data_IF_218541174383
#
_entry.id   IF_218541174383
#
_cell.length_a   1.000
_cell.length_b   1.000
_cell.length_c   1.000
_cell.angle_alpha   90.00
_cell.angle_beta   90.00
_cell.angle_gamma   90.00
#
_symmetry.space_group_name_H-M   'P 1'
#
loop_
_entity.id
_entity.type
_entity.pdbx_description
1 polymer ?
#
# COMPACT_ATOMS: atom_id res chain seq x y z
N UNK A 1 -9.21 -17.40 21.80
CA UNK A 1 -8.02 -17.12 22.89
C UNK A 1 -6.96 -16.09 22.37
N UNK A 2 -5.98 -16.94 22.25
CA UNK A 2 -4.47 -16.78 22.12
C UNK A 2 -4.54 -15.25 20.95
N UNK A 3 -4.91 -15.92 19.99
CA UNK A 3 -4.85 -14.80 18.85
C UNK A 3 -6.05 -13.82 18.58
N UNK A 4 -7.19 -13.44 19.36
CA UNK A 4 -7.95 -12.80 19.72
C UNK A 4 -7.39 -11.58 20.95
N UNK A 5 -6.54 -11.73 21.89
CA UNK A 5 -5.87 -11.37 22.68
C UNK A 5 -4.72 -10.73 21.77
N UNK A 6 -3.97 -11.20 20.88
CA UNK A 6 -2.99 -10.30 19.73
C UNK A 6 -3.68 -9.38 19.10
N UNK A 7 -5.08 -9.45 19.15
CA UNK A 7 -5.85 -8.46 18.13
C UNK A 7 -5.90 -7.07 18.79
N UNK A 8 -6.80 -7.62 19.49
CA UNK A 8 -7.52 -6.58 20.94
C UNK A 8 -6.12 -5.79 21.14
N UNK A 9 -4.86 -6.17 21.42
CA UNK A 9 -3.65 -5.51 21.79
C UNK A 9 -3.27 -4.68 20.40
N UNK A 10 -3.39 -5.50 19.12
CA UNK A 10 -3.04 -4.62 17.86
C UNK A 10 -4.46 -3.48 17.56
N UNK A 11 -5.27 -3.73 17.48
CA UNK A 11 -6.55 -2.82 17.30
C UNK A 11 -5.80 -1.53 18.43
N UNK A 12 -6.16 -1.67 20.06
CA UNK A 12 -5.95 -1.13 21.18
C UNK A 12 -4.46 -0.08 20.65
N UNK A 13 -3.39 -0.86 19.93
CA UNK A 13 -2.34 0.03 19.55
C UNK A 13 -2.80 1.09 18.34
N UNK A 14 -3.37 0.53 17.57
CA UNK A 14 -3.89 1.51 16.45
C UNK A 14 -4.90 2.88 16.59
N UNK A 15 -5.81 2.52 17.87
CA UNK A 15 -6.55 3.47 18.11
C UNK A 15 -5.93 3.98 19.02
N UNK A 16 -4.89 3.79 19.68
CA UNK A 16 -4.04 4.84 20.80
C UNK A 16 -3.30 5.45 19.80
N UNK A 17 -2.72 4.95 18.68
CA UNK A 17 -2.33 5.93 17.59
C UNK A 17 -2.95 7.08 16.98
N UNK A 18 -3.83 6.62 16.64
CA UNK A 18 -5.33 7.67 16.04
C UNK A 18 -5.53 8.74 17.33
N UNK A 19 -5.80 8.14 18.41
CA UNK A 19 -6.27 9.08 19.97
C UNK A 19 -5.08 10.47 20.05
N UNK A 20 -3.82 9.87 19.69
CA UNK A 20 -2.65 10.65 19.96
C UNK A 20 -2.37 11.55 18.71
N UNK A 21 -3.29 11.24 17.55
CA UNK A 21 -3.07 12.15 16.30
C UNK A 21 -1.47 11.02 15.86
N UNK A 22 -1.03 10.47 15.79
CA UNK A 22 0.02 10.21 14.75
C UNK A 22 -0.15 8.96 13.67
N UNK A 23 -1.49 9.19 13.40
CA UNK A 23 -1.59 8.07 12.27
C UNK A 23 -3.30 9.17 11.97
N UNK A 24 -3.51 9.55 10.68
CA UNK A 24 -4.77 9.44 9.98
C UNK A 24 -4.92 8.61 9.33
N UNK A 25 -5.75 7.71 9.49
CA UNK A 25 -5.73 6.76 8.32
C UNK A 25 -6.82 6.36 7.70
N UNK A 26 -7.86 7.70 7.06
CA UNK A 26 -8.48 8.04 5.80
C UNK A 26 -7.53 9.05 5.24
N UNK A 27 -7.18 9.83 5.88
CA UNK A 27 -5.75 10.98 5.09
C UNK A 27 -4.81 10.18 4.34
N UNK A 28 -4.65 9.14 5.26
CA UNK A 28 -3.03 8.61 4.48
C UNK A 28 -3.42 7.41 3.52
N UNK A 29 -4.97 6.86 3.53
CA UNK A 29 -5.19 6.40 2.46
C UNK A 29 -5.60 6.81 1.44
N UNK A 30 -6.32 7.98 0.99
CA UNK A 30 -5.82 8.97 0.19
C UNK A 30 -5.03 9.59 -0.60
N UNK A 31 -3.82 9.75 0.73
CA UNK A 31 -2.60 10.37 0.20
C UNK A 31 -1.76 8.95 -0.68
N UNK A 32 -1.99 7.86 0.04
CA UNK A 32 -1.29 6.58 -0.66
C UNK A 32 -1.77 6.43 -2.21
N UNK A 33 -2.97 6.70 -2.26
CA UNK A 33 -3.73 6.43 -3.84
C UNK A 33 -2.87 7.94 -4.46
N UNK A 34 -3.00 9.04 -3.87
CA UNK A 34 -2.11 10.13 -5.09
C UNK A 34 -0.62 10.12 -5.27
N UNK A 35 -0.80 9.18 -4.26
CA UNK A 35 0.88 8.78 -4.38
C UNK A 35 1.65 7.56 -5.90
N UNK A 36 -0.04 6.61 -5.78
CA UNK A 36 -0.34 5.51 -6.72
C UNK A 36 0.28 6.52 -7.97
N UNK A 37 -1.20 7.46 -8.27
CA UNK A 37 -0.93 8.26 -9.54
C UNK A 37 0.19 9.05 -10.24
N UNK A 38 0.88 9.66 -9.18
CA UNK A 38 2.19 10.30 -9.22
C UNK A 38 3.13 9.17 -9.89
N UNK A 39 3.17 8.07 -9.20
CA UNK A 39 4.36 7.06 -9.82
C UNK A 39 3.87 6.79 -11.66
N UNK A 40 2.52 6.67 -12.06
CA UNK A 40 2.00 6.38 -12.85
C UNK A 40 2.57 7.68 -14.22
N UNK A 41 2.43 8.92 -13.05
CA UNK A 41 2.44 10.27 -14.06
C UNK A 41 4.11 10.00 -14.42
N UNK A 42 4.90 9.64 -13.56
CA UNK A 42 6.51 9.55 -13.86
C UNK A 42 6.37 8.41 -14.80
N UNK A 43 5.72 7.20 -14.67
CA UNK A 43 6.22 6.05 -16.34
C UNK A 43 5.69 7.03 -17.09
N UNK A 44 3.83 7.41 -17.32
CA UNK A 44 3.59 7.94 -18.80
C UNK A 44 4.25 8.94 -18.97
N UNK A 45 5.60 10.33 -18.63
CA UNK A 45 6.31 11.13 -18.78
C UNK A 45 7.48 10.78 -19.46
N UNK A 46 7.67 9.46 -18.84
CA UNK A 46 9.36 8.63 -19.27
C UNK A 46 9.06 8.10 -20.77
N UNK A 47 7.78 7.45 -20.86
CA UNK A 47 7.30 7.18 -22.06
C UNK A 47 6.93 8.15 -23.29
N UNK A 48 6.42 9.12 -22.56
CA UNK A 48 6.23 9.94 -23.86
C UNK A 48 7.54 10.61 -24.15
N UNK A 49 8.26 11.41 -23.18
CA UNK A 49 9.80 11.65 -23.85
C UNK A 49 10.34 10.66 -24.54
N UNK A 50 10.43 9.57 -24.83
CA UNK A 50 11.07 8.46 -25.35
C UNK A 50 10.42 8.34 -26.59
N UNK A 51 8.81 8.06 -26.66
CA UNK A 51 8.34 7.80 -28.00
C UNK A 51 8.22 9.51 -28.95
N UNK A 52 8.58 10.19 -28.15
CA UNK A 52 8.17 11.65 -29.22
C UNK A 52 10.04 12.05 -29.38
N UNK A 53 10.95 12.15 -28.76
CA UNK A 53 12.04 12.22 -28.56
C UNK A 53 12.34 13.78 -27.96
N UNK A 54 11.43 14.32 -27.53
CA UNK A 54 11.21 15.58 -26.50
C UNK A 54 11.58 15.72 -25.43
N UNK A 55 12.78 16.39 -25.10
CA UNK A 55 13.28 16.11 -23.57
C UNK A 55 12.55 16.76 -22.61
N UNK A 56 11.76 17.61 -22.79
CA UNK A 56 10.92 18.55 -22.37
C UNK A 56 10.07 17.88 -20.94
N UNK A 57 9.35 16.70 -21.70
CA UNK A 57 8.69 15.66 -20.73
C UNK A 57 9.42 14.95 -19.28
N UNK A 58 10.95 14.58 -19.79
CA UNK A 58 11.70 14.40 -18.60
C UNK A 58 11.54 15.56 -17.71
N UNK A 59 11.83 17.10 -17.87
CA UNK A 59 11.17 17.78 -16.95
C UNK A 59 10.07 18.05 -16.10
N UNK A 60 8.89 17.59 -16.87
CA UNK A 60 7.90 17.29 -15.77
C UNK A 60 7.84 16.12 -15.36
N UNK A 61 8.43 15.19 -15.77
CA UNK A 61 8.86 13.90 -14.95
C UNK A 61 9.13 14.25 -13.42
N UNK A 62 10.45 15.14 -13.58
CA UNK A 62 11.26 15.61 -12.27
C UNK A 62 10.44 16.40 -11.56
N UNK A 63 9.02 17.00 -11.79
CA UNK A 63 8.36 17.94 -11.00
C UNK A 63 7.31 16.78 -10.54
N UNK A 64 7.05 16.03 -11.32
CA UNK A 64 6.11 14.81 -10.38
C UNK A 64 6.70 14.03 -9.48
N UNK A 65 7.95 13.76 -9.62
CA UNK A 65 8.68 13.21 -8.97
C UNK A 65 8.81 13.85 -7.28
N UNK A 66 8.90 15.13 -7.61
CA UNK A 66 9.28 16.39 -6.20
C UNK A 66 7.70 16.12 -5.78
N UNK A 67 6.86 16.15 -6.16
CA UNK A 67 5.35 15.96 -5.31
C UNK A 67 5.44 14.73 -5.08
N UNK A 68 5.62 13.67 -5.70
CA UNK A 68 5.33 12.55 -5.00
C UNK A 68 6.60 12.12 -3.94
N UNK A 69 7.74 12.29 -4.28
CA UNK A 69 8.53 12.37 -2.74
C UNK A 69 8.13 12.78 -1.47
N UNK A 70 7.78 14.22 -1.65
CA UNK A 70 7.27 15.11 -0.36
C UNK A 70 5.84 14.20 0.12
N UNK A 71 4.86 13.86 -0.35
CA UNK A 71 4.08 13.07 0.35
C UNK A 71 4.15 12.12 0.41
N UNK A 72 5.04 10.91 -0.41
CA UNK A 72 5.45 9.92 0.56
C UNK A 72 6.18 10.22 1.83
N UNK A 73 6.87 11.41 1.98
CA UNK A 73 7.67 11.74 3.41
C UNK A 73 6.71 11.98 4.33
N UNK A 74 5.05 12.28 3.89
CA UNK A 74 4.29 12.35 5.07
C UNK A 74 3.36 10.97 5.61
N UNK A 75 3.79 9.95 4.51
CA UNK A 75 3.49 8.53 5.01
C UNK A 75 4.56 7.81 5.32
N UNK A 76 5.68 8.34 5.22
CA UNK A 76 6.58 7.08 5.66
C UNK A 76 8.05 8.19 6.79
N UNK A 77 7.55 8.15 7.92
CA UNK A 77 7.55 9.12 9.13
C UNK A 77 9.13 8.59 9.35
N UNK A 78 9.48 6.96 9.32
CA UNK A 78 10.98 6.76 9.71
C UNK A 78 11.54 5.48 8.69
N UNK A 79 12.41 6.29 8.16
CA UNK A 79 13.49 5.16 7.68
C UNK A 79 14.68 3.89 8.17
N UNK A 80 13.75 2.92 8.56
CA UNK A 80 14.91 1.63 8.29
C UNK A 80 15.34 1.04 7.81
N UNK A 81 16.30 1.25 6.92
CA UNK A 81 17.03 0.74 5.67
C UNK A 81 15.65 0.84 4.89
N UNK A 82 15.77 -0.13 3.56
CA UNK A 82 14.64 0.27 2.55
C UNK A 82 12.88 0.66 2.58
N UNK A 83 12.62 0.86 3.85
CA UNK A 83 11.13 1.07 4.08
C UNK A 83 10.82 2.04 2.61
N UNK A 84 11.25 2.97 2.34
CA UNK A 84 11.04 4.17 1.78
C UNK A 84 10.55 3.53 0.00
N UNK A 85 11.76 2.90 -0.60
CA UNK A 85 11.44 2.04 -1.99
C UNK A 85 10.69 0.80 -1.20
N UNK A 86 10.69 0.16 -0.57
CA UNK A 86 9.28 -0.96 -0.33
C UNK A 86 8.23 -0.33 -0.26
N UNK A 87 7.47 0.59 0.62
CA UNK A 87 6.51 1.16 0.57
C UNK A 87 5.99 1.82 -1.27
N UNK A 88 7.05 2.29 -1.88
CA UNK A 88 6.81 2.96 -3.24
C UNK A 88 6.49 1.61 -4.16
N UNK A 89 7.37 0.75 -3.81
CA UNK A 89 7.06 -0.30 -5.15
C UNK A 89 5.77 -1.42 -4.61
N UNK A 90 5.26 -1.13 -2.87
CA UNK A 90 4.58 -1.99 -2.77
C UNK A 90 3.13 -0.87 -3.59
N UNK A 91 2.81 0.44 -3.34
CA UNK A 91 2.08 1.04 -3.85
C UNK A 91 1.92 1.00 -5.37
N UNK A 92 3.18 0.70 -6.07
CA UNK A 92 2.93 1.12 -7.59
C UNK A 92 2.44 -0.32 -8.11
N UNK A 93 3.13 -1.73 -7.65
CA UNK A 93 2.57 -2.47 -7.64
C UNK A 93 0.80 -3.12 -7.65
N UNK A 94 0.57 -2.15 -6.45
CA UNK A 94 -1.02 -2.32 -5.92
C UNK A 94 -2.04 -1.61 -7.51
N UNK A 95 -1.55 -0.49 -7.96
CA UNK A 95 -1.91 0.12 -8.77
C UNK A 95 -1.97 -0.56 -10.12
N UNK A 96 -0.73 -1.18 -10.54
CA UNK A 96 -0.62 -1.77 -11.88
C UNK A 96 -1.58 -3.09 -11.74
N UNK A 97 -2.13 -3.94 -10.44
CA UNK A 97 -2.36 -4.94 -10.88
C UNK A 97 -4.05 -4.37 -10.50
N UNK A 98 -4.46 -3.05 -10.19
CA UNK A 98 -5.54 -3.09 -10.52
C UNK A 98 -6.00 -2.84 -11.92
N UNK A 99 -4.96 -1.94 -12.63
CA UNK A 99 -5.74 -1.36 -13.86
C UNK A 99 -5.42 -2.96 -14.76
N UNK A 100 -4.68 -4.10 -14.52
CA UNK A 100 -4.72 -5.12 -15.21
C UNK A 100 -6.33 -6.08 -14.63
N UNK A 101 -6.26 -6.00 -13.77
CA UNK A 101 -7.60 -6.35 -13.54
C UNK A 101 -8.81 -5.94 -13.88
N UNK A 102 -9.03 -4.67 -14.12
CA UNK A 102 -9.73 -3.87 -14.85
C UNK A 102 -10.17 -4.15 -16.55
N UNK A 103 -9.01 -4.19 -16.72
CA UNK A 103 -9.13 -4.42 -18.01
C UNK A 103 -9.74 -6.26 -18.74
N UNK A 104 -8.79 -7.14 -17.62
CA UNK A 104 -9.67 -8.48 -17.77
C UNK A 104 -11.54 -8.33 -17.50
N UNK A 105 -11.73 -7.22 -16.35
CA UNK A 105 -13.31 -7.52 -15.77
C UNK A 105 -14.33 -7.18 -17.34
N UNK A 106 -13.12 -5.97 -17.87
CA UNK A 106 -13.75 -5.25 -19.23
C UNK A 106 -14.08 -6.28 -20.71
N UNK A 107 -13.17 -6.99 -20.35
CA UNK A 107 -13.12 -8.33 -21.62
C UNK A 107 -13.78 -8.98 -20.87
N UNK A 108 -14.41 -9.47 -19.82
CA UNK A 108 -15.42 -10.29 -19.12
C UNK A 108 -14.65 -11.48 -18.96
N UNK A 109 -13.57 -11.13 -18.57
CA UNK A 109 -12.87 -12.27 -17.78
C UNK A 109 -12.40 -12.08 -16.43
N UNK A 110 -13.90 -12.58 -15.97
CA UNK A 110 -14.17 -12.63 -14.38
C UNK A 110 -12.97 -13.02 -13.30
N UNK A 111 -12.85 -13.86 -13.87
CA UNK A 111 -11.86 -14.98 -12.52
C UNK A 111 -10.71 -14.61 -12.63
N UNK A 112 -9.62 -14.08 -14.12
CA UNK A 112 -7.93 -13.77 -14.44
C UNK A 112 -8.27 -12.18 -13.16
N UNK A 113 -9.33 -11.18 -13.42
CA UNK A 113 -9.88 -10.15 -12.93
C UNK A 113 -9.80 -10.30 -11.62
N UNK A 114 -10.43 -11.22 -11.19
CA UNK A 114 -10.80 -11.43 -9.65
C UNK A 114 -9.17 -11.96 -9.04
N UNK A 115 -8.38 -12.64 -9.68
CA UNK A 115 -7.49 -12.98 -9.24
C UNK A 115 -6.30 -11.95 -8.80
N UNK A 116 -6.22 -10.85 -9.80
CA UNK A 116 -4.90 -9.92 -9.79
C UNK A 116 -5.84 -8.88 -8.56
N UNK A 117 -7.07 -8.52 -8.96
CA UNK A 117 -7.86 -7.75 -7.46
C UNK A 117 -7.37 -7.90 -6.18
N UNK A 118 -7.65 -9.79 -5.83
CA UNK A 118 -6.86 -10.11 -4.92
C UNK A 118 -5.10 -10.06 -4.49
N UNK A 119 -5.08 -10.30 -5.70
CA UNK A 119 -3.17 -9.66 -5.34
C UNK A 119 -3.15 -8.24 -5.23
N UNK A 120 -3.64 -7.48 -5.59
CA UNK A 120 -3.90 -5.93 -5.11
C UNK A 120 -4.12 -5.57 -4.31
N UNK A 121 -5.31 -6.32 -3.87
CA UNK A 121 -5.42 -6.03 -2.37
C UNK A 121 -4.32 -6.47 -1.01
N UNK A 122 -3.88 -8.03 -1.37
CA UNK A 122 -3.03 -8.04 -0.61
C UNK A 122 -1.56 -7.19 -0.52
N UNK A 123 -1.18 -6.96 -1.50
CA UNK A 123 -0.16 -6.35 -1.59
C UNK A 123 -0.02 -4.86 -1.20
N UNK A 124 -1.72 -4.06 -1.33
CA UNK A 124 -2.11 -3.03 -0.43
C UNK A 124 -2.07 -3.08 1.14
N UNK A 125 -2.36 -4.55 1.55
CA UNK A 125 -2.20 -4.73 2.83
C UNK A 125 -0.79 -4.96 3.68
N UNK A 126 0.61 -4.80 2.45
CA UNK A 126 1.27 -4.88 3.16
C UNK A 126 2.41 -3.89 3.05
N UNK A 127 1.65 -2.57 2.11
CA UNK A 127 2.10 -1.58 2.80
C UNK A 127 1.28 -0.74 4.02
N UNK A 128 0.11 -1.40 4.41
CA UNK A 128 -0.68 -1.06 5.43
C UNK A 128 0.50 -1.39 6.75
N UNK A 129 1.20 -2.89 6.67
CA UNK A 129 1.31 -3.65 7.62
C UNK A 129 2.71 -3.07 7.88
N UNK A 130 3.82 -2.34 7.10
CA UNK A 130 4.77 -1.55 6.77
C UNK A 130 4.01 -0.61 7.71
N UNK A 131 3.40 0.68 7.34
CA UNK A 131 3.18 1.96 7.74
C UNK A 131 2.60 1.84 9.14
N UNK A 132 2.27 1.08 9.71
CA UNK A 132 1.66 0.63 11.45
C UNK A 132 2.23 -0.06 11.91
N UNK A 133 3.58 -0.63 11.49
CA UNK A 133 4.63 -1.05 12.32
C UNK A 133 4.09 -2.45 12.48
N UNK A 134 2.91 -3.46 12.21
CA UNK A 134 2.16 -4.42 12.31
C UNK A 134 3.76 -5.25 12.38
N UNK A 135 4.55 -5.05 11.43
CA UNK A 135 5.68 -6.16 11.33
C UNK A 135 6.84 -5.78 11.97
N UNK A 136 6.80 -6.27 13.26
CA UNK A 136 8.41 -5.80 13.39
C UNK A 136 9.72 -6.72 12.91
N UNK A 137 10.66 -6.05 12.32
CA UNK A 137 11.82 -5.92 11.29
C UNK A 137 12.39 -7.45 12.08
N UNK A 138 12.23 -7.73 13.57
CA UNK A 138 12.72 -8.52 14.47
C UNK A 138 11.67 -9.61 14.47
N UNK A 139 10.62 -10.05 13.90
CA UNK A 139 9.44 -11.11 13.87
C UNK A 139 9.67 -11.68 12.65
N UNK A 140 10.68 -11.60 11.62
CA UNK A 140 10.51 -12.10 10.70
C UNK A 140 10.73 -13.80 10.96
N UNK A 141 11.16 -13.90 12.13
CA UNK A 141 11.20 -15.65 12.37
C UNK A 141 9.65 -16.41 12.26
N UNK A 142 8.71 -15.89 12.33
CA UNK A 142 7.38 -16.93 12.33
C UNK A 142 6.36 -16.13 11.11
N UNK A 143 7.33 -16.35 9.78
CA UNK A 143 6.58 -15.89 8.52
C UNK A 143 5.51 -16.64 8.34
N UNK A 144 5.33 -17.94 8.52
CA UNK A 144 4.66 -18.97 7.96
C UNK A 144 3.21 -18.54 8.39
N UNK A 145 2.96 -18.70 9.40
CA UNK A 145 1.76 -18.51 10.33
C UNK A 145 0.46 -17.15 10.07
N UNK A 146 1.56 -16.18 10.04
CA UNK A 146 0.59 -15.06 9.73
C UNK A 146 0.33 -14.79 8.29
N UNK A 147 1.24 -15.16 7.60
CA UNK A 147 0.99 -15.02 5.81
C UNK A 147 0.11 -16.18 5.34
N UNK A 148 -0.10 -17.33 6.01
CA UNK A 148 -0.71 -18.56 5.47
C UNK A 148 -2.10 -18.74 5.74
N UNK A 149 -2.19 -17.96 7.04
CA UNK A 149 -3.63 -18.29 7.71
C UNK A 149 -3.79 -19.95 8.25
N UNK A 150 -2.58 -20.80 8.29
CA UNK A 150 -3.08 -21.90 8.73
C UNK A 150 -3.03 -22.35 9.89
N UNK A 151 -3.26 -21.31 11.00
CA UNK A 151 -3.39 -21.67 12.58
C UNK A 151 -4.54 -20.82 12.93
N UNK A 152 -5.87 -20.84 12.62
CA UNK A 152 -7.31 -19.66 12.84
C UNK A 152 -6.61 -18.29 13.14
N UNK A 153 -5.32 -17.71 12.75
CA UNK A 153 -4.94 -16.23 13.01
C UNK A 153 -5.13 -15.61 11.90
N UNK A 154 -5.29 -13.83 12.60
CA UNK A 154 -5.93 -13.00 11.40
C UNK A 154 -4.64 -12.96 10.25
N UNK A 155 -4.73 -12.98 8.67
CA UNK A 155 -4.13 -12.44 7.87
C UNK A 155 -3.77 -10.71 7.89
N UNK A 156 -2.90 -10.58 6.95
CA UNK A 156 -3.11 -8.92 7.25
C UNK A 156 -3.36 -8.46 6.23
N UNK A 157 -4.23 -8.67 5.56
CA UNK A 157 -5.67 -9.01 4.56
C UNK A 157 -6.98 -8.35 5.88
N UNK A 158 -6.99 -9.27 6.55
CA UNK A 158 -7.97 -9.42 7.92
C UNK A 158 -7.73 -8.17 8.40
N UNK A 159 -6.67 -7.84 9.36
CA UNK A 159 -6.12 -6.75 9.71
C UNK A 159 -6.75 -5.47 9.30
N UNK A 160 -6.27 -5.46 7.96
CA UNK A 160 -6.34 -3.92 7.08
C UNK A 160 -7.87 -3.89 7.10
N UNK A 161 -8.18 -5.10 6.25
CA UNK A 161 -9.67 -4.44 6.33
C UNK A 161 -10.93 -4.40 7.50
N UNK A 162 -10.57 -4.49 8.78
CA UNK A 162 -10.68 -3.47 9.74
C UNK A 162 -10.17 -2.63 10.15
N UNK A 163 -8.88 -2.02 10.01
CA UNK A 163 -8.70 -0.82 10.68
C UNK A 163 -8.89 -0.06 9.72
N UNK A 164 -8.79 0.06 8.26
CA UNK A 164 -8.71 0.94 6.99
C UNK A 164 -10.44 0.76 6.59
N UNK A 165 -11.58 0.67 7.71
CA UNK A 165 -12.57 0.91 6.98
C UNK A 165 -13.22 2.22 6.94
N UNK A 166 -13.43 3.06 6.39
CA UNK A 166 -12.90 4.76 6.00
C UNK A 166 -14.45 4.64 6.54
N UNK A 167 -15.67 3.80 5.95
CA UNK A 167 -16.63 3.76 5.79
C UNK A 167 -17.45 4.24 7.41
N UNK A 168 -16.86 4.07 8.12
CA UNK A 168 -17.24 3.87 9.75
C UNK A 168 -16.45 5.37 10.56
N UNK A 169 -16.28 6.72 9.64
CA UNK A 169 -15.53 8.04 10.10
C UNK A 169 -16.94 8.85 9.76
#
# INVERSE_FOLDING_TARGET
>A
MQNEMKFEELMAKVKKMREEGDVDLSLEEDLSIAIMNLISLEEHFFFTGEKTGKPQYFDLLNEIRMMRKELLGRIVMHHEGETWCITKHLLATTMRLMEVGSRYQAEGKKDEAKKLFDMAYKTYSFFWAIRLKLVATSDLKKKDDILSGKTGAWTVEDIVSKLVDCCNE
#
